data_IF_315957226603
#
_entry.id   IF_315957226603
#
_cell.length_a   1.000
_cell.length_b   1.000
_cell.length_c   1.000
_cell.angle_alpha   90.00
_cell.angle_beta   90.00
_cell.angle_gamma   90.00
#
_symmetry.space_group_name_H-M   'P 1'
#
loop_
_entity.id
_entity.type
_entity.pdbx_description
1 polymer ?
#
# COMPACT_ATOMS: atom_id res chain seq x y z
N UNK A 1 -31.12 73.37 4.34
CA UNK A 1 -30.11 72.56 3.49
C UNK A 1 -29.19 71.90 4.28
N UNK A 2 -29.58 70.59 4.85
CA UNK A 2 -28.06 69.91 5.77
C UNK A 2 -28.57 68.60 5.28
N UNK A 3 -28.31 68.38 4.58
CA UNK A 3 -28.25 66.89 3.53
C UNK A 3 -27.30 66.02 2.52
N UNK A 4 -26.00 67.06 2.62
CA UNK A 4 -25.22 66.76 1.51
C UNK A 4 -23.71 67.02 1.80
N UNK A 5 -23.59 66.90 3.08
CA UNK A 5 -22.36 66.54 3.87
C UNK A 5 -21.75 65.12 4.79
N UNK A 6 -22.49 63.96 4.14
CA UNK A 6 -21.83 62.70 4.96
C UNK A 6 -21.40 61.33 4.26
N UNK A 7 -21.65 62.25 2.97
CA UNK A 7 -20.60 61.33 1.58
C UNK A 7 -19.13 61.32 0.90
N UNK A 8 -18.88 62.10 1.71
CA UNK A 8 -17.07 62.73 1.19
C UNK A 8 -16.14 62.41 2.53
N UNK A 9 -17.02 62.01 3.28
CA UNK A 9 -15.38 61.87 4.66
C UNK A 9 -14.96 60.19 5.21
N UNK A 10 -15.62 59.45 3.85
CA UNK A 10 -15.22 58.06 3.90
C UNK A 10 -13.76 57.39 2.46
N UNK A 11 -13.25 58.94 1.90
CA UNK A 11 -12.41 58.82 1.19
C UNK A 11 -11.15 59.04 1.58
N UNK A 12 -11.07 58.85 3.37
CA UNK A 12 -9.48 58.94 3.80
C UNK A 12 -9.27 57.68 4.60
N UNK A 13 -9.30 56.84 4.15
CA UNK A 13 -8.88 55.32 5.01
C UNK A 13 -8.66 54.51 4.12
N UNK A 14 -7.79 53.83 2.76
CA UNK A 14 -7.30 53.24 2.01
C UNK A 14 -6.60 53.93 0.96
N UNK A 15 -5.97 54.17 0.72
CA UNK A 15 -4.98 54.48 -0.69
C UNK A 15 -3.62 53.82 0.45
N UNK A 16 -3.43 52.88 -0.11
CA UNK A 16 -2.21 52.13 -0.25
C UNK A 16 -2.22 50.52 0.24
N UNK A 17 -2.59 49.57 -0.50
CA UNK A 17 -1.46 48.50 -0.27
C UNK A 17 -1.58 47.28 -1.47
N UNK A 18 -0.57 47.46 -2.26
CA UNK A 18 -0.11 46.25 -3.50
C UNK A 18 -0.32 44.80 -2.22
N UNK A 19 -1.08 43.69 -2.87
CA UNK A 19 -0.60 42.42 -2.08
C UNK A 19 -1.68 40.75 -2.62
N UNK A 20 -1.15 40.45 -3.59
CA UNK A 20 -1.30 39.19 -3.43
C UNK A 20 -2.15 38.39 -3.10
N UNK A 21 -3.04 37.13 -4.00
CA UNK A 21 -3.38 35.97 -3.29
C UNK A 21 -4.54 36.02 -2.37
N UNK A 22 -5.81 35.51 -2.93
CA UNK A 22 -6.66 34.66 -2.48
C UNK A 22 -7.27 33.72 -3.35
N UNK A 23 -7.29 32.77 -3.57
CA UNK A 23 -8.08 31.64 -4.11
C UNK A 23 -9.39 31.32 -3.15
N UNK A 24 -9.92 31.43 -3.72
CA UNK A 24 -11.57 31.92 -3.24
C UNK A 24 -11.98 30.09 -3.03
N UNK A 25 -11.77 29.39 -2.18
CA UNK A 25 -11.86 28.17 -2.15
C UNK A 25 -13.68 28.74 -1.98
N UNK A 26 -14.04 28.25 -3.03
CA UNK A 26 -16.10 27.80 -3.05
C UNK A 26 -16.39 26.18 -2.11
N UNK A 27 -17.20 26.42 -0.52
CA UNK A 27 -17.92 25.76 -0.21
C UNK A 27 -18.75 24.64 -1.21
N UNK A 28 -19.04 23.71 -1.16
CA UNK A 28 -20.72 23.27 -1.85
C UNK A 28 -21.03 22.14 -0.82
N UNK A 29 -22.51 22.73 -0.76
CA UNK A 29 -23.34 21.69 0.13
C UNK A 29 -24.03 20.46 -0.48
N UNK A 30 -23.90 19.76 0.39
CA UNK A 30 -24.50 18.23 -0.02
C UNK A 30 -25.86 18.31 -0.62
N UNK A 31 -26.24 17.45 -1.68
CA UNK A 31 -27.84 17.29 -2.40
C UNK A 31 -28.03 17.96 -3.25
N UNK A 32 -28.08 17.65 -4.49
CA UNK A 32 -28.67 17.64 -5.46
C UNK A 32 -28.58 16.69 -6.68
N UNK A 33 -28.81 15.71 -7.31
CA UNK A 33 -28.28 14.94 -8.54
C UNK A 33 -28.19 15.66 -9.73
N UNK A 34 -27.01 16.20 -10.00
CA UNK A 34 -26.29 16.44 -11.19
C UNK A 34 -24.92 16.27 -11.61
N UNK A 35 -25.13 15.22 -12.49
CA UNK A 35 -24.03 14.49 -13.32
C UNK A 35 -23.27 15.52 -14.29
N UNK A 36 -22.19 16.45 -13.19
CA UNK A 36 -21.44 17.11 -13.89
C UNK A 36 -20.10 16.21 -14.98
N UNK A 37 -20.40 15.94 -16.22
CA UNK A 37 -19.43 15.50 -16.79
C UNK A 37 -18.46 16.73 -16.57
N UNK A 38 -17.33 16.18 -15.63
CA UNK A 38 -15.99 17.01 -15.62
C UNK A 38 -15.41 16.83 -16.66
N UNK A 39 -14.89 16.76 -17.54
CA UNK A 39 -13.86 16.56 -18.56
C UNK A 39 -12.75 15.68 -18.04
N UNK A 40 -11.78 14.51 -18.50
CA UNK A 40 -11.38 13.97 -18.07
C UNK A 40 -10.34 14.88 -17.89
N UNK A 41 -9.75 15.15 -16.57
CA UNK A 41 -8.35 15.67 -15.97
C UNK A 41 -8.07 13.94 -16.19
N UNK A 42 -6.92 13.60 -17.30
CA UNK A 42 -5.90 12.83 -17.28
C UNK A 42 -5.21 13.13 -16.40
N UNK A 43 -5.31 12.21 -15.10
CA UNK A 43 -4.07 11.99 -14.53
C UNK A 43 -3.31 10.95 -15.15
N UNK A 44 -2.29 11.57 -14.88
CA UNK A 44 -0.94 11.51 -15.95
C UNK A 44 -0.70 9.79 -15.39
N UNK A 45 -0.58 9.08 -16.86
CA UNK A 45 -0.48 7.67 -16.52
C UNK A 45 0.59 7.72 -16.07
N UNK A 46 0.99 6.53 -14.73
CA UNK A 46 2.80 6.45 -14.17
C UNK A 46 3.22 6.29 -15.43
N UNK A 47 3.50 5.50 -16.42
CA UNK A 47 3.50 5.14 -17.86
C UNK A 47 3.60 3.70 -17.70
N UNK A 48 4.29 2.67 -17.99
CA UNK A 48 4.26 1.08 -17.93
C UNK A 48 4.54 0.63 -16.70
N UNK A 49 3.93 -0.16 -16.22
CA UNK A 49 4.49 -1.12 -14.73
C UNK A 49 5.76 -1.62 -15.34
N UNK A 50 7.00 -1.43 -14.97
CA UNK A 50 8.90 -1.74 -14.76
C UNK A 50 8.49 -2.93 -14.59
N UNK A 51 7.92 -3.50 -13.36
CA UNK A 51 7.98 -4.76 -12.11
C UNK A 51 7.72 -6.14 -13.17
N UNK A 52 8.67 -6.94 -13.19
CA UNK A 52 8.16 -8.31 -13.89
C UNK A 52 6.95 -9.03 -12.77
N UNK A 53 6.55 -9.25 -13.59
CA UNK A 53 5.36 -10.09 -12.91
C UNK A 53 4.07 -9.75 -11.55
N UNK A 54 4.34 -8.21 -11.70
CA UNK A 54 3.55 -7.00 -10.81
C UNK A 54 2.50 -8.05 -10.28
N UNK A 55 1.65 -8.13 -11.07
CA UNK A 55 0.01 -8.91 -10.39
C UNK A 55 0.39 -10.19 -10.25
N UNK A 56 1.57 -10.69 -10.52
CA UNK A 56 1.50 -12.24 -10.07
C UNK A 56 1.22 -13.09 -11.01
N UNK A 57 0.44 -13.09 -11.87
CA UNK A 57 -0.20 -14.06 -12.73
C UNK A 57 0.45 -14.99 -13.50
N UNK A 58 2.22 -14.63 -13.36
CA UNK A 58 2.70 -16.00 -14.28
C UNK A 58 3.11 -16.77 -13.78
N UNK A 59 2.57 -17.31 -12.59
CA UNK A 59 2.56 -18.60 -11.93
C UNK A 59 3.94 -18.88 -10.59
N UNK A 60 3.99 -19.58 -10.23
CA UNK A 60 4.52 -19.70 -8.88
C UNK A 60 5.70 -21.13 -8.88
N UNK A 61 6.85 -20.87 -8.46
CA UNK A 61 7.91 -22.08 -7.96
C UNK A 61 7.71 -22.03 -6.40
N UNK A 62 8.63 -23.65 -6.02
CA UNK A 62 8.54 -23.59 -4.51
C UNK A 62 10.03 -23.50 -4.24
N UNK A 63 10.29 -22.64 -3.21
CA UNK A 63 11.54 -22.68 -2.76
C UNK A 63 12.27 -23.89 -1.89
N UNK A 64 13.48 -24.15 -2.11
CA UNK A 64 13.68 -25.36 -1.61
C UNK A 64 13.12 -26.42 -1.71
N UNK A 65 11.96 -26.77 -2.42
CA UNK A 65 11.13 -27.84 -2.45
C UNK A 65 10.15 -27.79 -1.71
N UNK A 66 9.80 -26.92 -0.59
CA UNK A 66 9.06 -26.42 0.25
C UNK A 66 7.47 -26.18 -0.32
N UNK A 67 6.45 -27.56 -0.60
CA UNK A 67 5.13 -27.17 -0.76
C UNK A 67 4.06 -26.14 -0.20
N UNK A 68 4.57 -25.56 1.37
CA UNK A 68 3.76 -24.45 1.81
C UNK A 68 4.38 -23.33 0.84
N UNK A 69 5.45 -23.16 0.42
CA UNK A 69 5.99 -21.98 0.10
C UNK A 69 6.05 -21.58 -1.39
N UNK A 70 4.78 -21.39 -2.15
CA UNK A 70 4.69 -21.25 -3.47
C UNK A 70 5.37 -19.20 -4.03
N UNK A 71 5.55 -19.51 -4.28
CA UNK A 71 6.96 -18.04 -4.71
C UNK A 71 6.08 -17.45 -6.24
N UNK A 72 5.78 -16.25 -6.69
CA UNK A 72 5.46 -15.92 -7.36
C UNK A 72 6.91 -15.83 -8.86
N UNK A 73 6.35 -16.91 -9.91
CA UNK A 73 7.57 -16.33 -10.65
C UNK A 73 8.65 -14.65 -10.60
N UNK A 74 9.49 -14.62 -10.71
CA UNK A 74 10.37 -13.51 -11.02
C UNK A 74 10.21 -12.76 -9.29
N UNK A 75 10.38 -13.17 -8.39
CA UNK A 75 10.08 -12.72 -7.04
C UNK A 75 11.21 -13.95 -6.35
N UNK A 76 11.85 -13.11 -5.54
CA UNK A 76 12.39 -14.18 -4.65
C UNK A 76 11.48 -13.84 -3.06
N UNK A 77 11.70 -14.78 -1.84
CA UNK A 77 10.94 -14.30 -0.64
C UNK A 77 12.00 -14.99 0.54
N UNK A 78 11.96 -14.38 1.15
CA UNK A 78 12.87 -13.98 2.49
C UNK A 78 12.12 -14.33 3.70
N UNK A 79 12.42 -14.86 4.82
CA UNK A 79 11.77 -14.62 5.89
C UNK A 79 12.21 -14.90 7.33
N UNK A 80 12.19 -14.45 8.16
CA UNK A 80 12.69 -15.02 9.62
C UNK A 80 11.90 -15.84 10.25
N UNK A 81 12.89 -16.01 11.26
CA UNK A 81 12.61 -17.78 12.24
C UNK A 81 13.40 -18.07 13.21
N UNK A 82 12.81 -17.80 14.51
CA UNK A 82 13.56 -18.05 15.54
C UNK A 82 12.82 -16.57 16.35
N UNK A 83 13.80 -16.14 17.19
CA UNK A 83 13.81 -14.89 18.11
C UNK A 83 13.06 -13.66 17.84
N UNK A 84 12.33 -13.46 18.02
CA UNK A 84 11.22 -12.05 18.23
C UNK A 84 11.88 -10.81 18.70
N UNK A 85 12.71 -10.02 18.22
CA UNK A 85 13.25 -8.73 19.31
C UNK A 85 12.41 -7.62 19.58
N UNK A 86 11.25 -7.58 18.98
CA UNK A 86 10.34 -6.97 19.29
C UNK A 86 9.01 -7.06 19.50
N UNK A 87 8.93 -8.33 20.44
CA UNK A 87 7.98 -9.36 21.42
C UNK A 87 8.86 -10.28 21.98
N UNK A 88 9.54 -10.24 23.84
CA UNK A 88 10.03 -11.35 23.63
C UNK A 88 9.69 -12.46 24.42
N UNK A 89 8.13 -12.54 24.51
CA UNK A 89 7.31 -13.80 24.50
C UNK A 89 7.58 -15.09 23.92
N UNK A 90 7.92 -16.23 24.13
CA UNK A 90 8.10 -17.69 23.01
C UNK A 90 6.88 -17.52 22.36
N UNK A 91 5.66 -17.17 22.67
CA UNK A 91 4.95 -17.76 21.76
C UNK A 91 4.73 -16.62 20.61
N UNK A 92 5.39 -15.42 20.68
CA UNK A 92 5.55 -14.92 19.35
C UNK A 92 6.70 -14.88 18.99
N UNK A 93 7.58 -16.24 18.72
CA UNK A 93 8.65 -16.31 17.78
C UNK A 93 8.50 -16.13 16.39
N UNK A 94 9.46 -15.35 15.50
CA UNK A 94 9.06 -15.80 14.29
C UNK A 94 8.79 -17.08 14.07
N UNK A 95 8.17 -17.21 12.99
CA UNK A 95 8.16 -18.68 12.41
C UNK A 95 7.71 -18.86 11.07
N UNK A 96 8.28 -19.64 9.92
CA UNK A 96 8.13 -19.58 8.96
C UNK A 96 6.60 -19.70 8.19
N UNK A 97 6.17 -18.58 7.48
CA UNK A 97 4.83 -18.57 6.90
C UNK A 97 4.55 -19.40 5.62
N UNK A 98 3.38 -19.73 5.52
CA UNK A 98 3.28 -20.16 4.23
C UNK A 98 2.59 -19.04 3.11
N UNK A 99 3.13 -19.61 2.22
CA UNK A 99 2.78 -18.90 0.77
C UNK A 99 1.94 -19.27 -0.07
N UNK A 100 1.12 -18.55 -0.85
CA UNK A 100 -0.13 -19.58 -1.91
C UNK A 100 -0.14 -18.49 -2.78
N UNK A 101 0.26 -18.78 -4.46
CA UNK A 101 -0.30 -17.90 -5.19
C UNK A 101 -2.18 -18.30 -6.06
N UNK A 102 -3.12 -17.34 -5.31
CA UNK A 102 -4.22 -18.18 -5.11
C UNK A 102 -5.22 -17.52 -6.23
N UNK A 103 -5.34 -18.57 -7.70
CA UNK A 103 -6.24 -17.91 -8.65
C UNK A 103 -8.35 -17.73 -7.76
N UNK A 104 -9.05 -16.87 -8.82
CA UNK A 104 -10.34 -16.81 -7.81
C UNK A 104 -11.04 -17.93 -7.45
N UNK A 105 -10.80 -18.75 -8.13
CA UNK A 105 -11.47 -20.11 -7.94
C UNK A 105 -11.37 -20.45 -6.38
N UNK A 106 -10.36 -20.29 -5.87
CA UNK A 106 -9.65 -20.66 -4.96
C UNK A 106 -10.35 -19.78 -3.38
N UNK A 107 -10.97 -18.73 -4.04
CA UNK A 107 -11.33 -18.16 -2.91
C UNK A 107 -13.07 -18.05 -3.26
N UNK A 108 -14.01 -17.62 -2.13
CA UNK A 108 -15.23 -17.08 -1.85
C UNK A 108 -15.33 -15.68 -2.97
N UNK A 109 -16.34 -16.23 -3.82
CA UNK A 109 -16.95 -15.29 -4.31
C UNK A 109 -16.89 -13.61 -4.46
N UNK A 110 -17.36 -13.37 -2.91
CA UNK A 110 -17.78 -12.19 -2.07
C UNK A 110 -15.90 -11.68 -1.80
N UNK A 111 -14.78 -12.44 -1.53
CA UNK A 111 -13.32 -12.19 -1.32
C UNK A 111 -12.91 -11.75 -2.76
N UNK A 112 -13.36 -12.40 -3.83
CA UNK A 112 -12.24 -12.02 -5.16
C UNK A 112 -12.49 -10.24 -5.04
N UNK A 113 -12.86 -9.68 -5.13
CA UNK A 113 -13.23 -7.77 -5.10
C UNK A 113 -12.26 -7.34 -3.95
N UNK A 114 -11.92 -7.64 -2.89
CA UNK A 114 -11.31 -7.89 -2.08
C UNK A 114 -9.61 -8.18 -2.08
N UNK A 115 -9.56 -9.01 -2.32
CA UNK A 115 -8.30 -9.72 -2.31
C UNK A 115 -7.51 -9.80 -3.62
N UNK A 116 -8.16 -9.52 -5.18
CA UNK A 116 -7.66 -9.24 -6.20
C UNK A 116 -7.79 -7.78 -6.67
N UNK A 117 -6.40 -7.00 -7.47
CA UNK A 117 -6.58 -5.88 -7.68
C UNK A 117 -6.51 -6.02 -9.07
N UNK A 118 -5.77 -6.58 -10.03
CA UNK A 118 -5.24 -7.04 -11.47
C UNK A 118 -5.67 -8.43 -11.31
N UNK A 119 -6.03 -8.69 -12.91
CA UNK A 119 -6.34 -9.93 -13.43
C UNK A 119 -7.25 -11.20 -12.43
N UNK A 120 -6.19 -12.54 -12.13
CA UNK A 120 -6.99 -13.16 -11.17
C UNK A 120 -6.48 -13.90 -10.50
N UNK A 121 -5.70 -13.70 -9.79
CA UNK A 121 -4.61 -14.03 -9.09
C UNK A 121 -4.06 -13.45 -7.23
N UNK A 122 -3.79 -13.54 -6.56
CA UNK A 122 -3.08 -12.67 -5.69
C UNK A 122 -2.07 -13.52 -4.68
N UNK A 123 -1.24 -13.22 -4.28
CA UNK A 123 -0.05 -13.69 -2.91
C UNK A 123 -1.03 -13.70 -1.80
N UNK A 124 -1.62 -15.02 -0.96
CA UNK A 124 -1.29 -15.06 0.06
C UNK A 124 -0.15 -15.51 0.92
N UNK A 125 0.20 -14.35 1.83
CA UNK A 125 1.55 -14.90 2.58
C UNK A 125 0.56 -14.95 4.18
N UNK A 126 0.81 -16.26 5.09
CA UNK A 126 0.10 -16.18 6.04
C UNK A 126 0.75 -17.24 7.03
N UNK A 127 0.37 -17.16 8.52
CA UNK A 127 0.54 -18.04 9.93
C UNK A 127 -0.72 -17.62 10.51
N UNK A 128 -1.48 -19.24 10.89
CA UNK A 128 -2.17 -19.63 12.33
C UNK A 128 -1.18 -19.30 13.12
N UNK A 129 -1.60 -18.33 14.08
CA UNK A 129 -1.30 -18.63 15.57
C UNK A 129 0.46 -18.50 15.41
N UNK A 130 1.00 -17.77 14.79
CA UNK A 130 2.41 -17.33 14.31
C UNK A 130 2.82 -16.06 14.04
N UNK A 131 3.78 -15.65 14.79
CA UNK A 131 4.04 -14.08 14.08
C UNK A 131 5.31 -14.55 13.46
N UNK A 132 5.02 -13.56 11.84
CA UNK A 132 5.84 -13.55 11.00
C UNK A 132 6.18 -12.34 10.34
N UNK A 133 7.44 -12.75 9.64
CA UNK A 133 8.24 -11.35 9.20
C UNK A 133 8.69 -12.00 7.71
N UNK A 134 8.71 -11.05 6.32
CA UNK A 134 9.17 -11.82 5.26
C UNK A 134 9.27 -10.76 4.42
N UNK A 135 10.58 -10.45 3.57
CA UNK A 135 10.26 -9.89 2.05
C UNK A 135 9.86 -10.18 0.81
N UNK A 136 8.81 -10.28 -0.13
CA UNK A 136 9.10 -10.40 -1.24
C UNK A 136 10.00 -9.15 -2.33
N UNK A 137 10.78 -10.06 -2.62
CA UNK A 137 11.66 -8.81 -3.53
C UNK A 137 12.19 -9.42 -5.07
N UNK A 138 12.48 -8.69 -5.92
CA UNK A 138 13.09 -8.83 -7.06
C UNK A 138 14.60 -8.12 -7.44
N UNK A 139 15.69 -8.46 -8.23
CA UNK A 139 15.92 -7.54 -8.75
C UNK A 139 16.40 -6.75 -9.99
N UNK A 140 16.01 -5.84 -9.87
CA UNK A 140 16.01 -5.07 -11.17
C UNK A 140 17.09 -3.84 -11.61
N UNK A 141 17.84 -4.37 -13.11
CA UNK A 141 18.50 -3.21 -13.53
C UNK A 141 17.80 -1.88 -13.82
N UNK A 142 18.16 -0.63 -13.64
CA UNK A 142 17.52 0.12 -13.50
C UNK A 142 18.86 1.17 -14.41
N UNK A 143 18.34 2.11 -15.43
CA UNK A 143 18.85 3.22 -15.92
C UNK A 143 18.53 4.57 -14.50
N UNK A 144 19.61 5.28 -15.45
CA UNK A 144 19.38 7.02 -14.52
C UNK A 144 17.71 7.74 -15.14
N UNK A 145 17.09 8.11 -13.36
CA UNK A 145 16.12 8.95 -13.98
C UNK A 145 15.17 8.51 -12.16
N UNK A 146 13.74 9.44 -12.29
CA UNK A 146 13.22 8.89 -11.37
C UNK A 146 11.75 8.06 -11.02
N UNK A 147 11.44 7.56 -10.45
CA UNK A 147 11.01 6.29 -10.15
C UNK A 147 9.88 6.18 -8.85
N UNK A 148 9.08 5.60 -9.21
CA UNK A 148 7.59 5.60 -8.15
C UNK A 148 7.17 4.09 -8.37
N UNK A 149 7.66 3.48 -6.93
CA UNK A 149 6.92 2.01 -6.46
C UNK A 149 6.01 2.12 -5.76
N UNK A 150 5.11 1.45 -5.98
CA UNK A 150 3.64 1.10 -5.64
C UNK A 150 3.51 -0.32 -5.26
N UNK A 151 2.84 -0.60 -4.12
CA UNK A 151 2.60 -1.63 -3.26
C UNK A 151 1.32 -1.73 -2.99
N UNK A 152 0.40 -2.79 -3.39
CA UNK A 152 -0.79 -3.23 -2.87
C UNK A 152 -0.98 -4.39 -1.66
N UNK A 153 -1.82 -3.97 -0.93
CA UNK A 153 -1.96 -5.47 -0.02
C UNK A 153 -3.09 -4.91 0.89
N UNK A 154 -4.25 -6.40 1.42
CA UNK A 154 -5.04 -6.69 1.76
C UNK A 154 -4.50 -7.01 3.44
N UNK A 155 -3.94 -6.37 5.01
CA UNK A 155 -3.90 -7.14 5.75
C UNK A 155 -4.89 -8.06 6.39
N UNK A 156 -4.91 -9.35 6.44
CA UNK A 156 -6.00 -10.21 6.73
C UNK A 156 -5.52 -10.46 8.20
N UNK A 157 -5.51 -9.47 9.35
CA UNK A 157 -5.27 -9.51 10.38
C UNK A 157 -6.18 -9.40 11.59
N UNK A 158 -6.47 -11.20 11.77
CA UNK A 158 -7.49 -11.52 12.57
C UNK A 158 -6.90 -11.93 13.82
N UNK A 159 -7.84 -12.14 15.04
CA UNK A 159 -7.45 -12.03 16.12
C UNK A 159 -8.81 -12.98 16.96
N UNK A 160 -9.29 -13.40 16.30
CA UNK A 160 -11.11 -14.11 16.78
C UNK A 160 -12.09 -14.61 15.79
N UNK A 161 -12.92 -14.88 15.70
CA UNK A 161 -14.28 -14.59 15.17
C UNK A 161 -15.50 -15.16 15.99
N UNK A 162 -16.21 -14.18 15.72
CA UNK A 162 -17.45 -13.57 16.21
C UNK A 162 -18.52 -13.96 15.35
N UNK A 163 -19.67 -15.09 15.39
CA UNK A 163 -20.44 -16.07 14.70
C UNK A 163 -19.98 -15.99 13.15
N UNK A 164 -18.51 -16.37 12.68
CA UNK A 164 -18.32 -16.21 11.75
C UNK A 164 -17.89 -15.07 10.98
N UNK A 165 -17.58 -13.75 11.86
CA UNK A 165 -17.16 -12.70 11.36
C UNK A 165 -15.85 -12.39 11.88
N UNK A 166 -15.14 -11.47 11.19
CA UNK A 166 -13.86 -11.34 11.57
C UNK A 166 -13.33 -10.16 12.87
N UNK A 167 -12.83 -10.40 14.01
CA UNK A 167 -12.38 -9.93 15.08
C UNK A 167 -10.47 -9.61 14.36
N UNK A 168 -10.91 -7.93 14.03
CA UNK A 168 -9.55 -7.48 13.40
C UNK A 168 -8.80 -7.31 14.42
N UNK A 169 -7.78 -7.66 14.40
CA UNK A 169 -6.86 -7.19 15.38
C UNK A 169 -6.67 -5.35 15.90
N UNK A 170 -6.91 -5.56 17.34
CA UNK A 170 -6.91 -4.06 17.79
C UNK A 170 -5.68 -3.00 17.57
N UNK A 171 -4.47 -3.37 18.09
CA UNK A 171 -3.56 -3.19 17.47
C UNK A 171 -2.66 -2.63 16.60
N UNK A 172 -1.95 -1.25 15.95
CA UNK A 172 -1.85 -1.05 14.55
C UNK A 172 -0.56 -1.51 14.51
N UNK A 173 0.25 -2.03 15.12
CA UNK A 173 1.45 -2.79 15.85
C UNK A 173 1.40 -4.38 15.13
N UNK A 174 -0.01 -4.88 15.18
CA UNK A 174 -0.26 -6.58 14.57
C UNK A 174 0.02 -6.09 13.14
N UNK A 175 0.46 -5.08 12.28
CA UNK A 175 1.24 -5.65 10.97
C UNK A 175 1.36 -4.41 10.92
N UNK A 176 2.69 -4.70 10.25
CA UNK A 176 3.36 -3.44 9.85
C UNK A 176 4.27 -3.65 7.89
N UNK A 177 4.11 -2.43 7.13
CA UNK A 177 4.90 -2.55 5.68
C UNK A 177 5.82 -1.60 5.78
N UNK A 178 7.03 -1.97 5.34
CA UNK A 178 7.88 -1.60 4.59
C UNK A 178 8.71 -1.45 3.19
N UNK A 179 8.67 -0.98 2.58
CA UNK A 179 8.86 -0.31 1.00
C UNK A 179 10.05 -0.61 0.92
N UNK A 180 10.78 -1.28 0.02
CA UNK A 180 12.12 -1.21 -0.31
C UNK A 180 12.32 -1.49 -1.75
N UNK A 181 13.26 0.10 -2.13
CA UNK A 181 13.35 0.77 -3.09
C UNK A 181 14.52 1.16 -3.57
N UNK A 182 15.03 1.31 -4.75
CA UNK A 182 16.21 1.33 -4.84
C UNK A 182 17.65 0.90 -3.84
N UNK A 183 18.47 1.53 -3.11
CA UNK A 183 19.42 1.03 -2.06
C UNK A 183 18.94 1.71 -0.94
N UNK A 184 17.52 1.68 -0.88
CA UNK A 184 16.82 2.27 0.52
C UNK A 184 15.49 1.53 0.64
N UNK A 185 15.04 1.83 1.89
CA UNK A 185 13.54 1.54 2.64
C UNK A 185 12.99 2.45 3.05
N UNK A 186 12.09 2.45 2.92
CA UNK A 186 10.96 3.55 3.49
C UNK A 186 11.26 3.30 5.55
N UNK A 187 10.59 3.49 5.96
CA UNK A 187 10.20 3.33 7.64
C UNK A 187 9.23 2.23 7.84
N UNK A 188 9.07 1.89 8.73
CA UNK A 188 7.83 0.57 8.91
C UNK A 188 6.33 1.35 8.76
N UNK A 189 5.36 0.99 7.68
CA UNK A 189 3.82 2.01 7.98
C UNK A 189 3.22 0.92 8.30
N UNK A 190 2.45 1.76 8.82
CA UNK A 190 0.91 0.78 9.57
C UNK A 190 -0.03 1.19 8.63
N UNK A 191 -0.61 -0.24 8.22
CA UNK A 191 -1.82 -0.61 7.11
C UNK A 191 -3.05 -0.34 8.11
N UNK A 192 -3.95 -0.47 7.75
CA UNK A 192 -5.61 -0.66 7.90
C UNK A 192 -5.64 -1.89 7.69
N UNK A 193 -6.38 -2.80 8.79
CA UNK A 193 -6.80 -4.50 8.69
C UNK A 193 -8.04 -4.19 8.42
N UNK A 194 -7.86 -5.61 6.94
CA UNK A 194 -9.51 -5.56 6.57
C UNK A 194 -9.27 -4.61 5.62
N UNK A 195 -8.58 -4.11 5.00
CA UNK A 195 -8.96 -2.93 3.65
C UNK A 195 -7.89 -3.19 2.35
N UNK A 196 -7.68 -2.52 1.86
CA UNK A 196 -7.24 -2.47 0.85
C UNK A 196 -6.21 -1.19 1.25
N UNK A 197 -5.19 -1.52 1.16
CA UNK A 197 -3.90 -0.73 1.17
C UNK A 197 -2.89 -0.24 -0.01
N UNK A 198 -2.33 0.98 -0.06
CA UNK A 198 -1.68 1.38 -1.07
C UNK A 198 -0.58 1.94 -0.51
N UNK A 199 0.63 1.57 -0.89
CA UNK A 199 2.07 2.34 -0.63
C UNK A 199 2.74 2.59 -1.72
N UNK A 200 3.15 3.83 -1.76
CA UNK A 200 4.22 4.11 -2.70
C UNK A 200 5.91 4.66 -1.98
N UNK A 201 6.95 5.28 -2.80
CA UNK A 201 8.18 5.28 -2.75
C UNK A 201 8.58 5.93 -3.65
N UNK A 202 9.15 7.16 -3.46
CA UNK A 202 9.73 7.93 -4.67
C UNK A 202 11.29 7.74 -4.61
N UNK A 203 12.17 7.25 -5.47
CA UNK A 203 13.49 6.95 -5.56
C UNK A 203 14.04 7.61 -6.90
N UNK A 204 15.74 7.69 -7.06
CA UNK A 204 16.21 8.01 -8.12
C UNK A 204 17.64 7.09 -8.19
N UNK A 205 17.75 6.97 -9.35
CA UNK A 205 19.17 6.54 -10.21
C UNK A 205 19.78 7.45 -10.49
N UNK A 206 20.98 7.34 -10.62
CA UNK A 206 21.75 8.46 -11.21
C UNK A 206 23.28 7.54 -11.81
N UNK A 207 23.45 6.49 -11.63
CA UNK A 207 23.91 5.88 -12.90
C UNK A 207 23.76 4.27 -12.90
N UNK A 208 23.37 3.72 -13.99
CA UNK A 208 22.64 2.35 -14.38
C UNK A 208 23.53 1.17 -13.10
N UNK A 209 22.36 0.41 -12.59
CA UNK A 209 22.73 -0.32 -11.36
C UNK A 209 21.81 -1.41 -11.30
N UNK A 210 22.23 -2.35 -10.72
CA UNK A 210 21.02 -3.27 -10.16
C UNK A 210 20.71 -2.80 -9.01
N UNK A 211 19.40 -2.89 -8.69
CA UNK A 211 18.74 -2.62 -7.06
C UNK A 211 17.34 -3.70 -6.67
N UNK A 212 17.66 -3.43 -5.20
CA UNK A 212 16.31 -4.61 -4.69
C UNK A 212 15.15 -3.95 -4.81
N UNK A 213 14.11 -4.21 -5.08
CA UNK A 213 12.51 -3.78 -4.95
C UNK A 213 11.63 -4.87 -4.54
N UNK A 214 11.04 -4.20 -3.88
CA UNK A 214 9.43 -4.96 -3.37
C UNK A 214 9.10 -4.42 -1.55
N UNK A 215 9.11 -5.37 -0.99
CA UNK A 215 8.48 -5.00 0.50
C UNK A 215 8.34 -5.83 1.62
N UNK A 216 8.75 -5.39 2.61
CA UNK A 216 8.78 -6.19 4.06
C UNK A 216 7.54 -5.83 4.72
N UNK A 217 7.36 -7.15 5.08
CA UNK A 217 5.60 -6.72 5.88
C UNK A 217 5.89 -7.62 6.84
N UNK A 218 5.68 -7.08 8.60
CA UNK A 218 5.69 -8.37 9.42
C UNK A 218 4.05 -8.48 10.46
N UNK A 219 3.56 -9.78 10.99
CA UNK A 219 2.89 -9.41 12.02
C UNK A 219 3.26 -9.97 13.20
N UNK A 220 3.42 -9.09 14.58
CA UNK A 220 4.44 -9.56 15.56
C UNK A 220 4.41 -10.30 16.55
N UNK A 221 2.64 -10.40 16.15
CA UNK A 221 2.02 -11.40 17.23
C UNK A 221 1.66 -12.68 16.70
N UNK A 222 1.17 -13.63 17.15
CA UNK A 222 0.86 -15.09 16.70
C UNK A 222 -0.44 -15.09 17.36
N UNK A 223 -1.26 -14.21 16.87
CA UNK A 223 -2.80 -14.00 16.51
C UNK A 223 -3.38 -15.22 15.85
N UNK A 224 -4.59 -15.57 15.60
CA UNK A 224 -5.41 -16.42 14.99
C UNK A 224 -5.24 -16.23 13.50
N UNK A 225 -5.13 -14.72 12.81
CA UNK A 225 -5.07 -15.54 11.62
C UNK A 225 -3.99 -14.15 11.33
N UNK A 226 -2.82 -14.45 10.58
CA UNK A 226 -1.46 -12.87 10.51
C UNK A 226 -1.59 -13.27 8.82
N UNK A 227 -2.52 -13.01 8.20
CA UNK A 227 -2.89 -13.18 6.69
C UNK A 227 -2.24 -11.68 6.15
N UNK A 228 -1.79 -11.53 4.74
CA UNK A 228 -1.91 -11.10 3.64
C UNK A 228 -1.79 -11.19 2.30
N UNK A 229 -2.52 -10.81 1.92
CA UNK A 229 -2.70 -10.73 0.37
C UNK A 229 -1.98 -9.59 -0.54
N UNK A 230 -1.37 -10.16 -1.26
CA UNK A 230 -0.61 -9.33 -2.25
C UNK A 230 -0.71 -8.82 -3.30
N UNK A 231 -0.95 -7.65 -4.63
CA UNK A 231 -1.45 -8.20 -5.86
C UNK A 231 -1.23 -6.32 -6.25
N UNK A 232 -0.91 -6.25 -7.77
CA UNK A 232 -1.10 -5.16 -8.65
C UNK A 232 0.20 -4.20 -8.15
N UNK A 233 1.33 -4.79 -8.18
CA UNK A 233 3.00 -4.15 -7.94
C UNK A 233 3.23 -3.83 -8.57
N UNK A 234 3.52 -2.13 -8.41
CA UNK A 234 4.09 -1.30 -9.93
C UNK A 234 5.49 -0.53 -9.56
N UNK A 235 6.34 -0.47 -10.10
CA UNK A 235 7.39 0.11 -10.37
C UNK A 235 6.96 1.04 -11.94
N UNK A 236 7.93 2.48 -11.53
CA UNK A 236 7.05 2.95 -12.35
C UNK A 236 8.14 4.63 -12.74
N UNK A 237 8.58 4.60 -14.42
CA UNK A 237 9.26 6.18 -14.26
C UNK A 237 8.52 7.09 -15.26
N UNK A 238 7.84 7.78 -14.43
CA UNK A 238 6.99 8.65 -14.76
C UNK A 238 7.93 10.03 -15.78
#
# INVERSE_FOLDING_TARGET
MRQAKRVAALLLALLMMCGLAGANWQTIQAGSDKFLYLPLVSVPSLGPNLLPNGSFEQGWYHIDNIPELQIPHGWQFTYADGANPLDPDPWNVWVRPETRVLPSAFLPPEEHELFIWDGDQTVKVFKGFGAIQFELTTNMWLQPGSYILVINVFPDLVVGYDNGQKIWAPDPLSGEVKLIAGNGTTGWLLPKFGQKNSFQARFTITTPQTVKIGAAMRGRWAIENNGWFLDDWGLYKP
#
